data_IF_795220430330
#
_entry.id   IF_795220430330
#
_cell.length_a   1.000
_cell.length_b   1.000
_cell.length_c   1.000
_cell.angle_alpha   90.00
_cell.angle_beta   90.00
_cell.angle_gamma   90.00
#
_symmetry.space_group_name_H-M   'P 1'
#
loop_
_entity.id
_entity.type
_entity.pdbx_description
1 polymer ?
#
# COMPACT_ATOMS: atom_id res chain seq x y z
N UNK A 1 -7.80 -14.43 35.99
CA UNK A 1 -7.40 -14.47 34.96
C UNK A 1 -7.05 -12.97 34.19
N UNK A 2 -5.88 -12.80 33.90
CA UNK A 2 -5.28 -11.73 33.42
C UNK A 2 -5.57 -11.88 31.98
N UNK A 3 -5.83 -11.47 30.77
CA UNK A 3 -5.60 -11.38 29.20
C UNK A 3 -4.62 -10.66 29.12
N UNK A 4 -3.50 -11.59 28.95
CA UNK A 4 -1.98 -10.78 28.11
C UNK A 4 -2.34 -9.94 27.07
N UNK A 5 -2.95 -9.13 26.69
CA UNK A 5 -2.69 -8.37 25.01
C UNK A 5 -1.93 -8.52 24.70
N UNK A 6 -1.57 -10.04 23.69
CA UNK A 6 -0.16 -9.78 22.69
C UNK A 6 -0.48 -8.40 21.67
N UNK A 7 0.59 -8.23 21.69
CA UNK A 7 0.33 -6.73 20.33
C UNK A 7 0.49 -7.68 19.31
N UNK A 8 -0.65 -7.36 18.36
CA UNK A 8 -0.61 -8.06 16.79
C UNK A 8 0.69 -8.09 16.27
N UNK A 9 1.30 -8.26 14.95
CA UNK A 9 2.15 -8.07 14.29
C UNK A 9 2.75 -6.39 13.84
N UNK A 10 3.89 -6.36 13.98
CA UNK A 10 4.13 -4.64 13.81
C UNK A 10 3.14 -4.38 12.55
N UNK A 11 2.51 -3.29 12.48
CA UNK A 11 2.03 -2.09 11.21
C UNK A 11 2.11 -1.48 11.27
N UNK A 12 2.34 -0.77 10.36
CA UNK A 12 2.10 1.07 10.30
C UNK A 12 0.92 1.67 10.56
N UNK A 13 0.68 2.95 10.75
CA UNK A 13 -0.28 3.36 11.28
C UNK A 13 -1.23 3.41 10.02
N UNK A 14 -2.32 2.93 9.91
CA UNK A 14 -3.59 3.26 8.84
C UNK A 14 -4.04 4.61 8.76
N UNK A 15 -3.90 5.63 10.09
CA UNK A 15 -4.22 7.04 9.34
C UNK A 15 -3.03 7.88 9.03
N UNK A 16 -3.20 8.64 8.15
CA UNK A 16 -2.27 9.84 8.21
C UNK A 16 -2.62 10.62 7.94
N UNK A 17 -1.74 11.89 8.60
CA UNK A 17 -2.24 13.26 9.06
C UNK A 17 -1.21 13.63 8.13
N UNK A 18 -1.93 14.47 7.34
CA UNK A 18 -1.39 15.27 5.92
C UNK A 18 -0.84 14.52 4.34
N UNK A 19 -0.02 15.13 3.94
CA UNK A 19 0.10 14.61 2.69
C UNK A 19 0.90 13.23 2.29
N UNK A 20 0.15 12.55 2.15
CA UNK A 20 0.60 10.97 1.39
C UNK A 20 1.30 10.70 0.04
N UNK A 21 2.36 10.41 -0.43
CA UNK A 21 3.02 9.66 -1.45
C UNK A 21 2.25 8.03 -1.60
N UNK A 22 2.10 7.64 -3.04
CA UNK A 22 1.80 6.50 -3.25
C UNK A 22 2.37 6.09 -4.85
N UNK A 23 2.44 5.01 -4.79
CA UNK A 23 2.35 3.89 -6.38
C UNK A 23 0.97 3.20 -6.64
N UNK A 24 1.12 3.70 -8.15
CA UNK A 24 -0.37 2.75 -8.54
C UNK A 24 0.52 1.08 -8.85
N UNK A 25 -1.00 0.15 -8.38
CA UNK A 25 -0.24 -0.79 -8.84
C UNK A 25 -1.42 -1.69 -9.75
N UNK A 26 -0.94 -2.26 -10.73
CA UNK A 26 -1.73 -2.75 -12.02
C UNK A 26 -1.25 -4.45 -11.98
N UNK A 27 -3.03 -5.47 -12.13
CA UNK A 27 -2.40 -6.60 -12.72
C UNK A 27 -1.67 -7.03 -14.13
N UNK A 28 -1.31 -7.66 -14.30
CA UNK A 28 -0.87 -8.27 -15.78
C UNK A 28 -1.72 -7.82 -17.16
N UNK A 29 -2.56 -7.64 -16.36
CA UNK A 29 -4.02 -7.21 -17.96
C UNK A 29 -3.25 -5.51 -17.68
N UNK A 30 -2.86 -4.91 -17.12
CA UNK A 30 -2.66 -3.51 -17.02
C UNK A 30 -3.75 -2.69 -16.21
N UNK A 31 -5.16 -3.75 -15.89
CA UNK A 31 -6.12 -2.97 -14.90
C UNK A 31 -5.37 -2.61 -13.11
N UNK A 32 -5.86 -1.08 -12.58
CA UNK A 32 -5.58 -1.03 -11.75
C UNK A 32 -5.89 -1.61 -10.82
N UNK A 33 -5.60 -2.45 -9.91
CA UNK A 33 -6.04 -3.07 -8.56
C UNK A 33 -5.57 -2.37 -6.90
N UNK A 34 -4.70 -1.50 -7.22
CA UNK A 34 -4.49 -0.99 -5.70
C UNK A 34 -3.42 -0.02 -5.63
N UNK A 35 -3.27 0.44 -4.88
CA UNK A 35 -2.73 1.73 -4.21
C UNK A 35 -1.72 1.72 -2.75
N UNK A 36 -0.54 1.31 -2.43
CA UNK A 36 0.38 1.49 -1.87
C UNK A 36 0.60 2.66 -1.39
N UNK A 37 0.41 3.44 -0.39
CA UNK A 37 0.37 5.04 0.10
C UNK A 37 1.16 4.64 1.43
N UNK A 38 1.87 5.84 1.59
CA UNK A 38 2.90 5.97 2.44
C UNK A 38 3.02 7.50 2.89
N UNK A 39 3.12 7.91 4.44
CA UNK A 39 3.54 8.76 5.28
C UNK A 39 3.96 8.97 6.53
N UNK A 40 5.28 9.68 6.29
CA UNK A 40 6.75 9.51 7.39
C UNK A 40 6.33 9.76 8.55
N UNK A 41 5.27 11.14 8.30
CA UNK A 41 5.23 12.16 10.05
C UNK A 41 4.63 11.18 10.52
N UNK A 42 3.34 10.55 10.39
CA UNK A 42 2.45 9.85 11.41
C UNK A 42 3.15 8.40 11.31
N UNK A 43 4.58 7.69 10.68
CA UNK A 43 4.74 6.26 10.48
C UNK A 43 3.49 5.65 9.31
N UNK A 44 3.05 5.66 8.89
CA UNK A 44 1.75 5.68 8.26
C UNK A 44 1.87 4.93 6.71
N UNK A 45 1.52 3.59 6.17
CA UNK A 45 1.29 3.35 5.10
C UNK A 45 0.26 1.94 5.02
N UNK A 46 -0.14 2.07 3.75
CA UNK A 46 -1.22 1.21 3.51
C UNK A 46 -1.54 0.77 1.88
N UNK A 47 -3.11 0.42 2.10
CA UNK A 47 -3.66 -0.08 0.76
C UNK A 47 -4.70 0.17 0.29
N UNK A 48 -4.91 0.92 -0.65
CA UNK A 48 -6.51 1.86 -1.21
C UNK A 48 -7.09 1.16 -2.15
N UNK A 49 -7.82 -0.01 -2.40
CA UNK A 49 -8.63 -0.97 -3.51
C UNK A 49 -9.82 0.39 -4.15
N UNK A 50 -9.69 0.13 -5.44
CA UNK A 50 -10.79 0.60 -6.29
C UNK A 50 -12.03 -0.25 -5.65
N UNK A 51 -13.07 0.56 -6.35
CA UNK A 51 -14.34 -0.01 -6.27
C UNK A 51 -14.35 -1.34 -7.59
N UNK A 52 -15.61 -2.20 -7.36
CA UNK A 52 -15.62 -2.99 -8.92
C UNK A 52 -14.87 -4.01 -9.30
N UNK A 53 -13.68 -4.23 -8.50
CA UNK A 53 -12.44 -5.35 -8.90
C UNK A 53 -13.51 -6.89 -8.35
N UNK A 54 -12.71 -7.75 -9.36
CA UNK A 54 -13.33 -8.80 -9.44
C UNK A 54 -12.17 -9.46 -8.22
N UNK A 55 -12.70 -11.31 -8.02
CA UNK A 55 -11.80 -12.13 -6.75
C UNK A 55 -10.16 -11.84 -7.27
N UNK A 56 -10.37 -12.27 -8.46
CA UNK A 56 -8.47 -12.38 -8.81
C UNK A 56 -7.70 -11.45 -8.57
N UNK A 57 -8.48 -9.78 -8.76
CA UNK A 57 -7.65 -8.62 -8.63
C UNK A 57 -7.79 -8.26 -7.06
N UNK A 58 -8.44 -8.61 -6.42
CA UNK A 58 -8.68 -8.67 -4.76
C UNK A 58 -7.67 -9.80 -4.41
N UNK A 59 -7.15 -10.75 -4.94
CA UNK A 59 -6.47 -11.94 -4.42
C UNK A 59 -4.73 -11.47 -4.78
N UNK A 60 -5.21 -10.72 -5.56
CA UNK A 60 -3.69 -9.77 -6.19
C UNK A 60 -3.30 -9.20 -4.95
N UNK A 61 -3.60 -8.40 -4.43
CA UNK A 61 -3.77 -7.13 -3.12
C UNK A 61 -3.26 -7.70 -2.43
N UNK A 62 -3.08 -8.86 -1.91
CA UNK A 62 -2.64 -9.74 -0.59
C UNK A 62 -1.30 -10.06 -0.72
N UNK A 63 -0.27 -10.00 -2.05
CA UNK A 63 0.78 -9.70 -1.88
C UNK A 63 1.14 -8.59 -1.21
N UNK A 64 0.77 -7.13 -1.88
CA UNK A 64 1.39 -6.15 -0.93
C UNK A 64 0.87 -5.86 0.08
N UNK A 65 -0.44 -6.36 0.98
CA UNK A 65 -0.36 -6.70 2.00
C UNK A 65 1.09 -7.25 2.89
N UNK A 66 1.18 -8.23 1.97
CA UNK A 66 2.46 -8.89 2.66
C UNK A 66 3.62 -7.83 2.84
N UNK A 67 3.73 -7.34 1.55
CA UNK A 67 4.88 -6.21 1.49
C UNK A 67 4.97 -5.12 2.81
N UNK A 68 3.72 -4.72 2.88
CA UNK A 68 3.95 -3.94 3.79
C UNK A 68 4.21 -4.42 5.21
N UNK A 69 3.36 -5.03 5.57
CA UNK A 69 3.81 -6.44 6.83
C UNK A 69 5.28 -6.05 7.11
N UNK A 70 6.12 -7.01 6.11
CA UNK A 70 7.30 -7.53 6.05
C UNK A 70 8.31 -6.12 6.37
N UNK A 71 8.20 -5.02 5.49
CA UNK A 71 8.81 -3.84 5.67
C UNK A 71 8.77 -3.09 7.45
N UNK A 72 7.41 -3.05 7.95
CA UNK A 72 7.07 -2.70 9.10
C UNK A 72 7.69 -3.62 10.38
N UNK A 73 7.93 -4.93 9.97
CA UNK A 73 8.68 -5.57 10.91
C UNK A 73 10.26 -5.61 10.91
N UNK A 74 10.88 -5.35 9.42
CA UNK A 74 12.11 -4.83 9.24
C UNK A 74 12.13 -3.47 9.83
N UNK A 75 11.60 -2.97 10.09
CA UNK A 75 12.01 -1.60 11.26
C UNK A 75 12.06 -0.22 10.17
N UNK A 76 10.98 -0.68 8.16
CA UNK A 76 11.37 0.37 7.80
C UNK A 76 10.64 1.70 7.45
N UNK A 77 11.17 3.00 7.02
CA UNK A 77 10.31 4.03 6.93
C UNK A 77 9.03 3.61 5.80
N UNK A 78 7.84 4.47 5.93
CA UNK A 78 6.80 3.91 4.84
C UNK A 78 7.29 4.68 3.70
N UNK A 79 8.34 5.09 3.43
CA UNK A 79 8.89 6.31 1.93
C UNK A 79 10.29 5.39 1.03
N UNK A 80 10.42 4.58 2.11
CA UNK A 80 11.89 3.85 1.67
C UNK A 80 11.05 2.63 1.68
N UNK A 81 9.92 1.90 2.02
CA UNK A 81 9.11 0.94 1.57
C UNK A 81 8.86 1.46 -0.12
N UNK A 82 7.96 2.79 -0.32
CA UNK A 82 7.86 2.65 -1.47
C UNK A 82 9.08 2.48 -2.90
N UNK A 83 10.21 3.55 -2.20
CA UNK A 83 11.08 3.41 -2.77
C UNK A 83 12.00 1.71 -3.27
N UNK A 84 11.73 0.66 -2.56
CA UNK A 84 11.83 -0.52 -2.86
C UNK A 84 11.38 -1.11 -3.97
N UNK A 85 9.91 -0.64 -3.50
CA UNK A 85 8.72 -1.21 -4.22
C UNK A 85 8.63 -0.67 -6.04
N UNK A 86 9.41 0.74 -5.90
CA UNK A 86 9.50 1.36 -7.26
C UNK A 86 10.63 0.44 -8.19
N UNK A 87 11.78 -0.11 -7.34
CA UNK A 87 12.89 -0.66 -8.12
C UNK A 87 12.21 -2.22 -8.34
N UNK A 88 11.63 -2.54 -7.45
CA UNK A 88 11.59 -4.32 -7.59
C UNK A 88 10.66 -4.38 -7.35
N UNK A 89 9.51 -4.90 -8.04
CA UNK A 89 8.29 -5.72 -7.55
C UNK A 89 8.05 -7.54 -8.44
N UNK A 90 9.45 -7.86 -8.60
CA UNK A 90 9.56 -9.11 -9.48
C UNK A 90 8.78 -10.42 -9.10
N UNK A 91 8.88 -10.10 -7.42
CA UNK A 91 8.50 -11.14 -6.49
C UNK A 91 7.25 -11.58 -6.07
N UNK A 92 6.48 -11.10 -6.87
CA UNK A 92 4.98 -10.21 -6.97
C UNK A 92 4.50 -10.70 -8.34
N UNK A 93 4.08 -11.81 -8.22
CA UNK A 93 2.98 -12.79 -9.15
C UNK A 93 1.97 -12.09 -9.75
N UNK A 94 1.93 -11.65 -11.25
CA UNK A 94 0.69 -10.73 -11.16
C UNK A 94 0.05 -9.80 -11.70
N UNK A 95 1.03 -9.31 -10.89
CA UNK A 95 1.05 -7.37 -10.27
C UNK A 95 2.22 -7.18 -10.34
N UNK A 96 2.11 -5.44 -10.44
CA UNK A 96 3.60 -4.56 -10.80
C UNK A 96 3.29 -3.01 -10.35
N UNK A 97 4.34 -2.04 -9.96
CA UNK A 97 3.90 -0.93 -9.91
C UNK A 97 4.01 -0.12 -10.88
N UNK A 98 2.96 0.67 -11.72
CA UNK A 98 2.85 1.09 -13.15
C UNK A 98 4.21 1.93 -12.97
N UNK A 99 4.60 2.32 -14.09
CA UNK A 99 5.44 3.87 -14.19
C UNK A 99 4.53 4.99 -13.87
N UNK A 100 5.77 6.07 -13.71
CA UNK A 100 5.05 7.48 -13.44
C UNK A 100 4.72 7.40 -11.95
N UNK A 101 4.54 6.41 -11.32
CA UNK A 101 5.01 6.57 -9.52
C UNK A 101 5.79 7.10 -8.78
N UNK A 102 6.58 7.66 -7.62
CA UNK A 102 5.71 8.00 -7.27
C UNK A 102 4.58 8.99 -7.67
N UNK A 103 3.30 8.74 -6.94
CA UNK A 103 2.81 10.31 -6.71
C UNK A 103 2.50 10.99 -6.04
N UNK A 104 1.77 12.14 -4.95
CA UNK A 104 1.48 13.10 -3.81
C UNK A 104 -0.48 12.98 -3.99
N UNK A 105 -1.14 12.56 -2.78
CA UNK A 105 -1.70 13.58 -2.82
C UNK A 105 -2.18 14.30 -0.95
N UNK A 106 -2.95 15.19 -1.21
CA UNK A 106 -2.73 16.55 0.36
C UNK A 106 -3.08 15.77 1.15
N UNK A 107 -3.96 14.44 1.10
CA UNK A 107 -4.76 13.75 1.88
C UNK A 107 -5.10 12.42 1.31
N UNK A 108 -4.53 11.28 2.69
CA UNK A 108 -5.00 10.16 2.55
C UNK A 108 -6.90 9.68 2.02
N UNK A 109 -7.85 10.67 2.42
CA UNK A 109 -9.19 10.67 1.75
C UNK A 109 -9.19 11.25 0.11
N UNK A 110 -8.44 11.95 -0.40
CA UNK A 110 -8.02 12.48 -1.29
C UNK A 110 -7.59 11.40 -2.73
N UNK A 111 -6.72 10.74 -1.85
CA UNK A 111 -6.11 8.95 -2.75
C UNK A 111 -7.34 7.99 -2.76
N UNK A 112 -8.24 8.41 -1.78
CA UNK A 112 -9.25 6.86 -1.87
C UNK A 112 -10.46 7.45 -2.56
N UNK A 113 -10.63 9.14 -2.39
CA UNK A 113 -11.39 9.54 -3.71
C UNK A 113 -11.01 9.39 -5.45
N UNK A 114 -9.39 9.33 -5.52
CA UNK A 114 -8.86 8.85 -6.84
C UNK A 114 -9.14 7.49 -7.12
N UNK A 115 -8.97 6.47 -5.92
CA UNK A 115 -8.90 5.52 -6.55
C UNK A 115 -10.80 4.95 -6.90
N UNK A 116 -11.86 6.00 -6.41
CA UNK A 116 -12.89 5.53 -6.70
C UNK A 116 -13.00 5.97 -8.09
N UNK A 117 -12.25 6.86 -8.53
CA UNK A 117 -12.29 7.40 -10.05
C UNK A 117 -11.82 6.74 -10.85
N UNK A 118 -10.72 5.86 -10.52
CA UNK A 118 -10.16 4.89 -11.49
C UNK A 118 -10.89 3.47 -12.05
#
# INVERSE_FOLDING_TARGET
MRFKRIAGPPRYSRVAQGPVRYVRVAAGTGVVIGYVWANDEGEAAGWVVPPGLGAAEINAGAAWLGKLRDAKARGIAPSALLAELILDTSDIQGSHVMPGSPAECTTLDELRELASKG
#
